data_IF_184932897047
#
_entry.id   IF_184932897047
#
_cell.length_a   1.000
_cell.length_b   1.000
_cell.length_c   1.000
_cell.angle_alpha   90.00
_cell.angle_beta   90.00
_cell.angle_gamma   90.00
#
_symmetry.space_group_name_H-M   'P 1'
#
loop_
_entity.id
_entity.type
_entity.pdbx_description
1 polymer ?
#
# COMPACT_ATOMS: atom_id res chain seq x y z
N UNK A 1 -30.86 4.75 10.10
CA UNK A 1 -30.00 5.09 8.91
C UNK A 1 -28.66 4.04 8.64
N UNK A 2 -28.68 4.27 7.21
CA UNK A 2 -27.69 3.24 6.60
C UNK A 2 -26.76 3.11 6.90
N UNK A 3 -26.13 2.51 7.50
CA UNK A 3 -24.13 2.65 8.22
C UNK A 3 -23.38 2.81 6.94
N UNK A 4 -23.28 3.69 6.94
CA UNK A 4 -22.03 4.53 5.74
C UNK A 4 -21.13 3.06 5.70
N UNK A 5 -20.59 2.06 5.05
CA UNK A 5 -19.35 1.07 4.28
C UNK A 5 -18.19 2.03 4.43
N UNK A 6 -17.25 1.31 4.95
CA UNK A 6 -15.75 1.60 4.71
C UNK A 6 -15.57 1.93 3.14
N UNK A 7 -14.36 2.45 3.08
CA UNK A 7 -13.48 2.66 1.63
C UNK A 7 -12.58 2.72 2.04
N UNK A 8 -11.51 1.95 1.29
CA UNK A 8 -10.00 1.56 1.63
C UNK A 8 -9.51 2.70 0.09
N UNK A 9 -8.34 3.95 0.50
CA UNK A 9 -7.49 4.00 0.13
C UNK A 9 -6.26 4.03 0.07
N UNK A 10 -5.72 2.84 -1.51
CA UNK A 10 -4.44 2.99 -1.77
C UNK A 10 -4.00 3.60 -2.35
N UNK A 11 -2.36 4.56 -2.21
CA UNK A 11 -1.42 5.39 -2.56
C UNK A 11 -0.25 4.51 -2.69
N UNK A 12 0.32 4.04 -4.09
CA UNK A 12 1.08 3.62 -4.62
C UNK A 12 2.51 4.18 -4.02
N UNK A 13 3.63 3.65 -3.69
CA UNK A 13 4.92 4.34 -3.48
C UNK A 13 5.43 5.23 -4.02
N UNK A 14 5.45 4.85 -5.62
CA UNK A 14 5.53 5.73 -6.85
C UNK A 14 4.74 7.32 -6.66
N UNK A 15 3.92 7.31 -6.43
CA UNK A 15 2.89 8.67 -6.58
C UNK A 15 3.84 9.89 -5.54
N UNK A 16 3.77 9.08 -4.24
CA UNK A 16 4.50 9.69 -3.31
C UNK A 16 5.77 10.02 -2.76
N UNK A 17 6.93 9.40 -3.80
CA UNK A 17 8.24 9.35 -3.98
C UNK A 17 8.51 9.61 -5.30
N UNK A 18 9.60 9.91 -5.03
CA UNK A 18 10.60 9.86 -6.49
C UNK A 18 11.45 8.83 -6.19
N UNK A 19 11.52 8.08 -7.52
CA UNK A 19 12.09 6.51 -7.91
C UNK A 19 13.51 6.76 -8.51
N UNK A 20 13.85 8.41 -8.59
CA UNK A 20 14.85 8.71 -9.38
C UNK A 20 16.39 8.52 -7.98
N UNK A 21 16.04 8.97 -7.01
CA UNK A 21 16.27 8.90 -5.35
C UNK A 21 15.89 7.88 -4.50
N UNK A 22 16.73 7.58 -3.15
CA UNK A 22 16.62 6.71 -2.51
C UNK A 22 16.16 7.96 -1.66
N UNK A 23 14.92 7.29 -0.52
CA UNK A 23 14.15 8.17 0.36
C UNK A 23 14.09 9.95 -0.06
N UNK A 24 13.85 9.86 -1.09
CA UNK A 24 13.11 11.54 -1.80
C UNK A 24 11.59 11.14 -1.80
N UNK A 25 11.08 12.11 -0.98
CA UNK A 25 9.48 11.99 -0.80
C UNK A 25 9.02 13.28 -1.87
N UNK A 26 7.98 13.37 -2.10
CA UNK A 26 7.11 14.37 -3.15
C UNK A 26 6.39 14.58 -2.00
N UNK A 27 6.44 15.45 -1.45
CA UNK A 27 5.97 16.75 -0.42
C UNK A 27 4.46 17.33 -0.89
N UNK A 28 4.70 17.88 -2.21
CA UNK A 28 3.89 18.92 -2.85
C UNK A 28 2.55 18.00 -3.54
N UNK A 29 3.01 16.79 -3.60
CA UNK A 29 2.10 15.86 -4.28
C UNK A 29 1.37 14.92 -2.74
N UNK A 30 2.09 14.79 -1.69
CA UNK A 30 1.37 14.67 -0.46
C UNK A 30 0.17 16.12 0.19
N UNK A 31 0.60 16.81 -0.33
CA UNK A 31 0.15 18.28 -0.02
C UNK A 31 -1.25 18.37 -0.91
N UNK A 32 -1.24 17.92 -1.94
CA UNK A 32 -2.24 18.13 -3.15
C UNK A 32 -2.95 17.12 -2.41
N UNK A 33 -2.54 15.89 -2.45
CA UNK A 33 -3.80 14.67 -2.11
C UNK A 33 -4.40 14.66 -0.98
N UNK A 34 -3.71 15.65 0.30
CA UNK A 34 -4.65 15.63 1.50
C UNK A 34 -5.92 16.90 1.36
N UNK A 35 -5.27 17.77 0.27
CA UNK A 35 -6.24 18.66 -0.04
C UNK A 35 -7.48 17.92 -1.00
N UNK A 36 -7.34 16.61 -2.30
CA UNK A 36 -7.79 16.15 -2.35
C UNK A 36 -9.08 15.26 -1.29
N UNK A 37 -8.28 14.74 -0.35
CA UNK A 37 -8.95 13.83 0.62
C UNK A 37 -9.98 14.32 0.93
N UNK A 38 -9.60 15.77 1.94
CA UNK A 38 -10.18 16.72 2.14
C UNK A 38 -11.64 17.01 1.72
N UNK A 39 -11.52 17.00 0.22
CA UNK A 39 -12.60 17.84 -0.57
C UNK A 39 -13.47 16.48 -0.86
N UNK A 40 -13.07 15.41 -0.65
CA UNK A 40 -13.30 14.15 -1.03
C UNK A 40 -15.03 13.67 0.14
N UNK A 41 -14.62 14.28 1.38
CA UNK A 41 -14.49 13.78 2.36
C UNK A 41 -15.44 12.68 2.70
N UNK A 42 -14.90 11.75 2.87
CA UNK A 42 -15.38 10.51 2.77
C UNK A 42 -15.33 10.11 4.19
N UNK A 43 -16.76 9.53 4.69
CA UNK A 43 -16.45 9.05 5.78
C UNK A 43 -15.89 7.56 5.77
N UNK A 44 -16.11 7.17 6.75
CA UNK A 44 -15.08 5.68 7.24
C UNK A 44 -14.15 5.07 6.59
N UNK A 45 -12.88 6.21 5.99
CA UNK A 45 -11.93 6.12 4.92
C UNK A 45 -11.16 5.51 6.18
N UNK A 46 -9.77 4.64 4.90
CA UNK A 46 -9.07 3.85 6.04
C UNK A 46 -7.84 4.15 4.70
N UNK A 47 -7.21 4.68 4.80
CA UNK A 47 -5.84 4.82 3.95
C UNK A 47 -4.55 3.81 3.48
N UNK A 48 -3.50 3.50 2.87
CA UNK A 48 -2.87 2.91 2.89
C UNK A 48 -1.57 3.53 1.78
N UNK A 49 -0.70 3.62 1.75
CA UNK A 49 0.87 4.00 1.05
C UNK A 49 1.41 2.84 0.64
N UNK A 50 2.40 2.68 -0.31
CA UNK A 50 3.79 2.10 -0.14
C UNK A 50 4.79 2.72 -0.09
N UNK A 51 5.91 1.75 -0.04
CA UNK A 51 7.36 2.40 -0.10
C UNK A 51 7.96 3.18 -1.44
N UNK A 52 7.96 2.87 -2.01
CA UNK A 52 8.40 3.32 -3.03
C UNK A 52 9.79 3.44 -2.56
N UNK A 53 10.39 4.69 -2.90
CA UNK A 53 12.09 4.93 -2.60
C UNK A 53 12.65 4.87 -1.54
N UNK A 54 11.68 5.01 -0.83
CA UNK A 54 12.00 4.68 0.88
C UNK A 54 12.31 2.89 1.32
N UNK A 55 11.21 2.48 1.02
CA UNK A 55 10.82 0.90 1.84
C UNK A 55 12.01 -0.17 0.48
N UNK A 56 11.18 -0.13 -0.60
CA UNK A 56 12.39 -0.88 -2.21
C UNK A 56 13.62 -1.16 -1.45
N UNK A 57 13.96 -0.17 -1.99
CA UNK A 57 15.80 -0.10 -1.98
C UNK A 57 16.48 -1.12 -0.50
N UNK A 58 15.99 -0.45 0.36
CA UNK A 58 16.60 -0.75 1.34
C UNK A 58 16.27 -2.58 1.84
N UNK A 59 14.79 -3.03 1.53
CA UNK A 59 14.44 -4.34 1.96
C UNK A 59 15.34 -5.10 0.83
N UNK A 60 15.95 -5.10 0.03
CA UNK A 60 15.99 -5.47 -1.72
C UNK A 60 17.62 -5.66 -1.04
N UNK A 61 18.07 -4.07 -0.62
CA UNK A 61 19.98 -4.42 -0.23
C UNK A 61 19.98 -5.88 0.73
N UNK A 62 18.86 -5.50 1.63
CA UNK A 62 19.22 -5.96 2.78
C UNK A 62 18.09 -7.58 2.71
N UNK A 63 17.87 -8.17 1.31
CA UNK A 63 17.12 -9.36 1.25
C UNK A 63 16.48 -9.66 2.06
N UNK A 64 15.54 -8.52 2.40
CA UNK A 64 14.11 -8.97 3.97
C UNK A 64 13.30 -10.12 3.10
N UNK A 65 12.38 -9.99 1.84
CA UNK A 65 11.86 -10.65 1.86
C UNK A 65 11.64 -12.44 1.66
N UNK A 66 13.51 -12.36 1.87
CA UNK A 66 13.39 -14.06 2.21
C UNK A 66 13.23 -14.38 3.27
N UNK A 67 13.15 -13.73 3.82
CA UNK A 67 12.77 -14.29 5.72
C UNK A 67 14.55 -13.84 6.00
N UNK A 68 14.63 -14.36 7.38
CA UNK A 68 15.48 -14.16 8.35
C UNK A 68 16.89 -15.21 8.12
N UNK A 69 17.74 -15.42 7.41
CA UNK A 69 18.91 -16.02 7.21
C UNK A 69 20.09 -15.75 7.70
N UNK A 70 20.55 -14.61 8.05
CA UNK A 70 21.87 -14.44 8.64
C UNK A 70 21.40 -13.12 9.85
N UNK A 71 22.72 -13.11 10.66
CA UNK A 71 22.11 -12.05 12.33
C UNK A 71 22.18 -10.75 11.48
N UNK A 72 22.60 -10.15 10.21
CA UNK A 72 23.55 -8.83 9.61
C UNK A 72 21.99 -8.29 9.11
N UNK A 73 21.23 -9.49 8.79
CA UNK A 73 19.72 -8.80 8.19
C UNK A 73 18.77 -8.40 9.66
N UNK A 74 19.47 -8.37 10.87
CA UNK A 74 18.24 -7.72 12.04
C UNK A 74 18.64 -6.24 11.73
N UNK A 75 19.49 -5.30 11.62
CA UNK A 75 19.79 -4.20 10.52
C UNK A 75 19.07 -3.74 10.39
N UNK A 76 19.04 -4.45 8.75
CA UNK A 76 18.47 -4.13 7.87
C UNK A 76 16.91 -3.97 7.93
N UNK A 77 16.13 -5.21 8.16
CA UNK A 77 14.73 -5.18 9.07
C UNK A 77 14.74 -3.54 9.93
N UNK A 78 15.52 -3.28 11.02
CA UNK A 78 15.28 -2.10 11.15
C UNK A 78 15.06 -1.07 11.00
N UNK A 79 16.35 -1.19 9.93
CA UNK A 79 16.31 0.11 8.59
C UNK A 79 15.07 0.20 8.05
N UNK A 80 14.93 -0.54 7.01
CA UNK A 80 13.79 -0.63 6.38
C UNK A 80 12.24 0.05 7.20
N UNK A 81 12.20 -0.44 8.15
CA UNK A 81 11.58 -0.31 9.03
C UNK A 81 11.19 1.45 9.57
N UNK A 82 12.72 1.46 9.24
CA UNK A 82 12.88 3.39 10.01
C UNK A 82 12.21 3.96 8.79
N UNK A 83 13.20 3.50 7.86
CA UNK A 83 12.72 4.32 6.91
C UNK A 83 11.06 4.38 6.10
N UNK A 84 10.33 3.19 6.43
CA UNK A 84 9.04 3.18 6.01
C UNK A 84 8.21 4.27 7.23
N UNK A 85 8.37 3.97 8.49
CA UNK A 85 7.82 4.98 9.22
C UNK A 85 8.66 6.64 9.30
N UNK A 86 9.43 6.84 8.75
CA UNK A 86 9.68 8.44 8.09
C UNK A 86 9.17 8.86 7.08
N UNK A 87 8.68 7.86 6.25
CA UNK A 87 7.88 8.11 4.50
C UNK A 87 6.31 8.95 5.19
N UNK A 88 6.40 7.17 6.50
CA UNK A 88 4.72 7.69 6.66
C UNK A 88 4.60 9.05 7.77
N UNK A 89 5.48 9.57 8.67
CA UNK A 89 5.82 10.55 9.64
C UNK A 89 5.35 12.12 8.40
N UNK A 90 6.34 12.46 7.27
CA UNK A 90 6.20 13.01 5.83
C UNK A 90 4.56 13.07 5.35
N UNK A 91 3.78 12.22 5.51
CA UNK A 91 2.86 11.94 4.52
C UNK A 91 1.59 11.98 5.70
N UNK A 92 2.06 11.94 7.17
CA UNK A 92 1.43 12.37 8.20
C UNK A 92 1.02 13.58 8.07
N UNK A 93 2.60 14.38 8.21
CA UNK A 93 2.18 16.15 8.39
C UNK A 93 1.30 16.50 7.43
N UNK A 94 1.36 16.29 5.98
CA UNK A 94 0.42 16.51 4.76
C UNK A 94 -0.57 16.33 5.42
N UNK A 95 -1.40 15.38 5.78
CA UNK A 95 -3.04 14.97 6.47
C UNK A 95 -3.15 16.22 7.33
N UNK A 96 -2.23 15.78 8.70
CA UNK A 96 -2.61 16.73 9.83
C UNK A 96 -2.68 18.12 9.36
N UNK A 97 -1.39 18.67 8.63
CA UNK A 97 -1.71 20.29 8.67
C UNK A 97 -2.94 20.81 7.94
N UNK A 98 -3.54 19.57 7.00
CA UNK A 98 -4.84 20.32 6.20
C UNK A 98 -6.04 19.73 7.09
N UNK A 99 -5.93 19.65 8.77
CA UNK A 99 -7.23 19.10 9.29
C UNK A 99 -7.93 18.00 8.73
N UNK A 100 -6.61 16.97 8.64
CA UNK A 100 -7.75 15.95 8.28
C UNK A 100 -7.03 14.85 9.74
N UNK A 101 -8.28 14.26 9.91
CA UNK A 101 -7.97 13.84 11.54
C UNK A 101 -7.29 12.18 11.27
N UNK A 102 -6.07 11.93 10.67
CA UNK A 102 -5.90 11.18 9.79
C UNK A 102 -5.00 10.51 11.60
N UNK A 103 -4.64 9.27 11.71
CA UNK A 103 -4.21 8.22 12.99
C UNK A 103 -3.02 7.34 11.78
N UNK A 104 -1.67 7.56 12.37
CA UNK A 104 -0.77 6.50 12.29
C UNK A 104 -0.82 4.68 12.91
N UNK A 105 -1.02 3.75 12.25
CA UNK A 105 -1.30 2.53 12.60
C UNK A 105 0.37 1.98 11.77
N UNK A 106 1.35 1.76 13.07
CA UNK A 106 2.35 1.20 12.16
C UNK A 106 1.99 -0.46 12.22
N UNK A 107 2.30 -1.00 11.29
CA UNK A 107 1.99 -2.57 11.07
C UNK A 107 2.33 -3.30 11.74
N UNK A 108 3.80 -3.38 11.94
CA UNK A 108 4.83 -4.35 12.50
C UNK A 108 4.49 -4.23 13.72
N UNK A 109 3.52 -3.64 14.58
CA UNK A 109 2.82 -3.41 15.73
C UNK A 109 1.29 -4.15 16.77
N UNK A 110 0.98 -4.66 14.89
CA UNK A 110 -0.16 -5.19 15.19
C UNK A 110 -0.85 -5.98 14.25
N UNK A 111 0.33 -6.21 13.26
CA UNK A 111 0.09 -7.50 12.74
C UNK A 111 1.33 -8.74 12.57
N UNK A 112 1.08 -9.96 12.45
CA UNK A 112 2.15 -11.25 12.17
C UNK A 112 1.72 -11.88 10.97
N UNK A 113 2.33 -12.39 10.24
CA UNK A 113 2.48 -13.28 8.81
C UNK A 113 2.92 -14.36 8.99
N UNK A 114 2.42 -15.01 8.41
CA UNK A 114 3.02 -17.05 7.99
C UNK A 114 3.22 -16.91 6.77
N UNK A 115 4.88 -17.18 6.52
CA UNK A 115 4.95 -17.56 4.85
C UNK A 115 4.64 -16.36 4.16
N UNK A 116 4.65 -15.02 4.70
CA UNK A 116 4.68 -13.58 3.77
C UNK A 116 3.23 -12.92 3.56
N UNK A 117 2.01 -14.16 4.67
CA UNK A 117 0.96 -13.63 4.58
C UNK A 117 0.48 -13.51 5.83
N UNK A 118 -0.72 -12.59 6.10
CA UNK A 118 -1.20 -12.40 7.10
C UNK A 118 -1.50 -13.08 8.23
N UNK A 119 -0.88 -13.51 9.06
CA UNK A 119 -1.98 -14.25 10.03
C UNK A 119 -2.71 -13.70 10.98
N UNK A 120 -2.22 -13.05 11.82
CA UNK A 120 -2.86 -12.12 13.05
C UNK A 120 -2.74 -10.72 12.53
N UNK A 121 -4.10 -10.35 12.52
CA UNK A 121 -4.29 -8.39 12.71
C UNK A 121 -5.33 -8.34 13.93
N UNK A 122 -4.39 -7.10 14.68
CA UNK A 122 -5.08 -6.87 15.61
C UNK A 122 -6.20 -5.37 15.57
N UNK A 123 -7.29 -5.63 14.79
CA UNK A 123 -7.92 -4.92 13.99
C UNK A 123 -8.75 -3.89 15.14
N UNK A 124 -9.04 -4.19 16.23
CA UNK A 124 -10.08 -3.95 17.23
C UNK A 124 -9.38 -1.97 17.62
N UNK A 125 -8.89 -1.42 17.68
CA UNK A 125 -8.18 0.04 17.77
C UNK A 125 -8.69 0.72 16.56
N UNK A 126 -8.73 0.06 15.12
CA UNK A 126 -8.98 0.48 13.75
C UNK A 126 -10.40 1.02 13.95
N UNK A 127 -11.12 -0.27 14.18
CA UNK A 127 -12.58 -0.21 14.17
C UNK A 127 -13.37 1.20 15.46
N UNK A 128 -12.76 1.02 16.31
CA UNK A 128 -13.02 2.13 17.49
C UNK A 128 -12.59 3.87 16.89
N UNK A 129 -11.42 3.53 15.82
CA UNK A 129 -11.22 4.85 15.17
C UNK A 129 -12.33 4.80 14.03
N UNK A 130 -12.24 4.36 13.23
CA UNK A 130 -13.20 4.35 12.17
C UNK A 130 -15.08 4.88 13.14
N UNK A 131 -15.15 4.23 14.12
CA UNK A 131 -16.39 4.88 14.90
C UNK A 131 -16.85 6.25 15.74
N UNK A 132 -15.14 6.59 15.67
CA UNK A 132 -14.93 7.92 16.00
C UNK A 132 -15.07 9.24 14.92
N UNK A 133 -14.86 8.83 13.56
CA UNK A 133 -13.88 9.48 12.44
C UNK A 133 -12.88 9.89 12.20
N UNK A 134 -12.07 9.08 12.80
CA UNK A 134 -10.63 8.85 12.71
C UNK A 134 -10.68 8.29 11.19
N UNK A 135 -9.51 8.80 10.62
CA UNK A 135 -8.69 8.17 9.14
C UNK A 135 -7.46 7.22 9.24
N UNK A 136 -7.44 6.02 10.04
CA UNK A 136 -6.59 5.42 10.06
C UNK A 136 -5.58 5.32 8.77
N UNK A 137 -4.21 5.24 9.04
CA UNK A 137 -3.15 5.41 7.50
C UNK A 137 -2.15 4.06 7.91
N UNK A 138 -2.22 2.95 6.70
CA UNK A 138 -1.45 2.41 7.47
C UNK A 138 -0.50 2.19 6.33
N UNK A 139 0.61 1.54 6.44
CA UNK A 139 1.82 1.36 5.11
C UNK A 139 2.44 0.04 4.84
N UNK A 140 2.68 -0.41 3.92
CA UNK A 140 3.87 -1.79 3.60
C UNK A 140 5.04 -1.35 4.38
N UNK A 141 4.99 -2.91 5.25
CA UNK A 141 6.21 -2.15 6.30
C UNK A 141 6.98 -3.98 6.44
N UNK A 142 8.16 -3.81 7.14
CA UNK A 142 8.88 -4.87 7.27
C UNK A 142 7.99 -5.56 8.62
N UNK A 143 7.52 -6.94 9.17
CA UNK A 143 6.98 -7.11 10.07
C UNK A 143 7.28 -8.75 10.63
N UNK A 144 6.93 -9.32 11.50
CA UNK A 144 7.54 -10.55 12.06
C UNK A 144 6.83 -11.49 11.60
N UNK A 145 6.91 -12.99 10.76
CA UNK A 145 6.56 -13.62 10.53
C UNK A 145 6.84 -15.11 11.16
N UNK A 146 5.88 -15.50 11.38
CA UNK A 146 5.90 -16.65 12.24
C UNK A 146 6.65 -18.33 11.85
N UNK A 147 7.04 -18.20 10.65
CA UNK A 147 7.57 -19.20 9.83
C UNK A 147 8.86 -18.82 9.53
N UNK A 148 9.44 -18.19 8.88
CA UNK A 148 10.57 -17.09 8.14
C UNK A 148 11.26 -16.53 9.09
N UNK A 149 10.66 -15.83 10.37
CA UNK A 149 10.92 -15.07 11.30
C UNK A 149 10.75 -13.46 10.92
N UNK A 150 11.16 -13.03 9.54
CA UNK A 150 10.46 -11.90 9.32
C UNK A 150 10.13 -11.84 7.45
N UNK A 151 9.38 -10.99 6.96
CA UNK A 151 8.41 -10.80 6.06
C UNK A 151 8.32 -9.17 5.33
N UNK A 152 8.19 -8.88 4.05
CA UNK A 152 8.35 -7.41 3.65
C UNK A 152 6.01 -8.09 3.49
N UNK A 153 5.74 -7.02 4.54
CA UNK A 153 3.65 -6.91 4.42
C UNK A 153 3.81 -5.76 3.05
N UNK A 154 2.96 -6.23 2.16
CA UNK A 154 3.04 -4.93 1.08
C UNK A 154 1.60 -4.34 0.98
N UNK A 155 1.69 -3.27 1.29
CA UNK A 155 0.30 -2.01 0.86
C UNK A 155 -0.73 -3.00 -0.07
N UNK A 156 -0.46 -3.72 -0.63
CA UNK A 156 -1.75 -4.11 -1.65
C UNK A 156 -2.31 -5.91 -0.72
N UNK A 157 -1.42 -6.52 -0.51
CA UNK A 157 -2.33 -7.18 1.03
C UNK A 157 -2.82 -6.83 2.38
N UNK A 158 -2.61 -5.05 2.99
CA UNK A 158 -3.21 -4.44 3.69
C UNK A 158 -4.50 -4.19 2.94
N UNK A 159 -4.62 -3.54 1.50
CA UNK A 159 -5.76 -3.24 0.80
C UNK A 159 -7.10 -4.36 0.90
N UNK A 160 -6.38 -5.68 0.49
CA UNK A 160 -7.33 -7.17 0.63
C UNK A 160 -7.81 -7.22 1.96
N UNK A 161 -6.87 -7.17 2.75
CA UNK A 161 -7.78 -7.39 4.13
C UNK A 161 -8.18 -6.68 5.00
N UNK A 162 -7.78 -5.18 4.60
CA UNK A 162 -8.57 -3.78 5.32
C UNK A 162 -10.10 -4.04 4.77
N UNK A 163 -10.28 -4.54 3.31
CA UNK A 163 -10.96 -4.17 2.33
C UNK A 163 -12.23 -5.77 2.87
N UNK A 164 -11.60 -6.41 3.19
CA UNK A 164 -12.35 -7.99 3.54
C UNK A 164 -13.20 -7.92 5.09
N UNK A 165 -12.29 -7.16 5.89
CA UNK A 165 -12.31 -7.12 6.86
C UNK A 165 -13.56 -6.11 7.91
N UNK A 166 -13.50 -5.25 7.26
CA UNK A 166 -14.49 -3.88 7.09
C UNK A 166 -15.30 -3.77 6.45
N UNK A 167 -15.55 -4.84 5.35
CA UNK A 167 -16.93 -4.73 4.61
C UNK A 167 -16.57 -3.70 3.67
N UNK A 168 -15.35 -3.26 2.81
CA UNK A 168 -15.62 -2.26 2.06
C UNK A 168 -16.28 -1.83 0.63
N UNK A 169 -17.35 -1.52 0.81
CA UNK A 169 -17.74 -1.08 -0.05
C UNK A 169 -16.58 -0.38 -1.60
N UNK A 170 -15.86 0.30 -0.93
CA UNK A 170 -15.17 0.73 -2.41
C UNK A 170 -13.61 0.61 -2.05
N UNK A 171 -12.69 -0.06 -2.77
CA UNK A 171 -11.22 0.26 -3.18
C UNK A 171 -10.55 1.38 -4.33
N UNK A 172 -10.19 2.07 -4.09
CA UNK A 172 -9.52 3.62 -4.45
C UNK A 172 -7.84 3.40 -4.55
N UNK A 173 -7.36 2.74 -5.96
CA UNK A 173 -6.17 2.54 -6.00
C UNK A 173 -5.36 4.01 -6.47
N UNK A 174 -4.65 4.60 -6.30
CA UNK A 174 -3.66 6.03 -6.69
C UNK A 174 -2.40 5.30 -7.18
N UNK A 175 -2.55 5.50 -8.80
CA UNK A 175 -1.12 4.94 -9.39
C UNK A 175 -0.43 5.79 -9.83
N UNK A 176 0.99 6.19 -10.79
CA UNK A 176 1.35 7.32 -11.58
C UNK A 176 1.28 6.72 -12.63
N UNK A 177 0.43 6.32 -13.42
CA UNK A 177 -0.62 6.04 -14.78
C UNK A 177 -1.92 6.27 -14.63
N UNK A 178 -3.11 6.30 -15.90
CA UNK A 178 -4.37 6.65 -15.51
C UNK A 178 -5.26 5.23 -15.02
N UNK A 179 -4.50 4.49 -15.00
CA UNK A 179 -5.29 3.38 -14.65
C UNK A 179 -4.31 1.69 -15.22
N UNK A 180 -5.55 1.06 -15.23
CA UNK A 180 -4.96 -0.60 -16.01
C UNK A 180 -5.14 -0.29 -17.33
N UNK A 181 -3.97 -0.66 -17.83
CA UNK A 181 -4.14 -0.94 -19.88
C UNK A 181 -3.60 -2.55 -19.84
N UNK A 182 -3.77 -2.80 -21.49
CA UNK A 182 -3.53 -4.25 -21.88
C UNK A 182 -2.14 -4.65 -22.14
N UNK A 183 -1.27 -3.06 -21.94
CA UNK A 183 0.08 -3.33 -21.93
C UNK A 183 0.84 -2.28 -21.12
N UNK A 184 2.12 -2.60 -21.08
CA UNK A 184 2.61 -0.85 -20.31
C UNK A 184 2.60 0.33 -21.26
N UNK A 185 2.14 1.21 -20.74
CA UNK A 185 1.82 2.81 -21.14
C UNK A 185 3.15 3.18 -21.11
N UNK A 186 4.11 3.00 -20.31
CA UNK A 186 5.08 3.40 -20.53
C UNK A 186 6.50 3.03 -21.62
N UNK A 187 6.34 2.08 -22.13
CA UNK A 187 6.59 1.16 -22.89
C UNK A 187 6.63 1.06 -24.43
N UNK A 188 4.69 1.29 -24.79
CA UNK A 188 4.11 1.08 -25.37
C UNK A 188 2.96 2.46 -25.64
N UNK A 189 3.12 2.85 -26.63
CA UNK A 189 2.24 4.07 -26.83
C UNK A 189 0.87 3.66 -27.59
N UNK A 190 0.72 2.60 -27.92
CA UNK A 190 -0.51 2.05 -28.42
C UNK A 190 -1.17 1.50 -27.06
N UNK A 191 -0.68 1.59 -25.75
CA UNK A 191 -1.07 1.13 -24.83
C UNK A 191 -2.85 1.37 -24.79
N UNK A 192 -3.90 0.25 -24.60
CA UNK A 192 -5.18 0.63 -24.29
C UNK A 192 -5.68 0.88 -22.63
N UNK A 193 -6.07 2.12 -22.04
CA UNK A 193 -6.87 2.06 -20.96
C UNK A 193 -8.19 1.34 -20.77
N UNK A 194 -8.23 0.33 -19.70
CA UNK A 194 -9.46 -0.12 -19.41
C UNK A 194 -10.37 0.40 -18.59
N UNK A 195 -11.35 1.78 -19.22
CA UNK A 195 -12.35 2.37 -18.43
C UNK A 195 -13.01 1.58 -17.59
N UNK A 196 -13.71 0.42 -18.05
CA UNK A 196 -14.11 -0.49 -16.94
C UNK A 196 -14.20 -2.09 -17.17
N UNK A 197 -13.98 -2.77 -16.56
CA UNK A 197 -13.72 -4.21 -15.96
C UNK A 197 -14.89 -4.84 -15.41
N UNK A 198 -15.44 -5.82 -15.62
CA UNK A 198 -16.38 -6.78 -15.03
C UNK A 198 -14.85 -7.66 -14.04
N UNK A 199 -15.46 -8.53 -13.31
CA UNK A 199 -14.72 -9.37 -12.18
C UNK A 199 -14.27 -10.55 -13.33
N UNK A 200 -15.17 -10.88 -14.14
CA UNK A 200 -14.54 -12.18 -15.48
C UNK A 200 -13.41 -11.52 -16.62
N UNK A 201 -13.67 -10.15 -16.78
CA UNK A 201 -12.90 -9.50 -17.60
C UNK A 201 -11.71 -9.81 -16.85
N UNK A 202 -11.28 -8.97 -15.60
CA UNK A 202 -10.55 -8.88 -15.23
C UNK A 202 -9.48 -9.96 -14.96
N UNK A 203 -10.17 -11.66 -14.29
CA UNK A 203 -9.83 -13.00 -14.50
C UNK A 203 -9.39 -13.13 -15.55
N UNK A 204 -9.59 -12.98 -17.19
CA UNK A 204 -9.35 -12.97 -18.19
C UNK A 204 -7.67 -12.50 -18.32
N UNK A 205 -7.98 -10.78 -17.95
CA UNK A 205 -6.88 -10.19 -18.24
C UNK A 205 -5.41 -10.71 -17.02
N UNK A 206 -5.96 -10.84 -15.80
CA UNK A 206 -5.37 -11.83 -14.89
C UNK A 206 -3.99 -12.71 -15.44
N UNK A 207 -5.20 -13.75 -16.34
CA UNK A 207 -3.99 -15.37 -17.05
C UNK A 207 -3.46 -14.63 -17.93
N UNK A 208 -3.76 -13.71 -19.01
CA UNK A 208 -2.81 -13.57 -20.01
C UNK A 208 -1.44 -12.37 -19.32
N UNK A 209 -1.67 -11.42 -18.48
CA UNK A 209 -0.47 -10.71 -17.66
C UNK A 209 0.38 -11.77 -16.81
N UNK A 210 -0.06 -13.03 -16.47
CA UNK A 210 0.57 -13.95 -15.95
C UNK A 210 1.59 -14.89 -16.72
N UNK A 211 1.26 -14.37 -17.98
CA UNK A 211 2.66 -15.60 -18.94
C UNK A 211 3.35 -14.46 -18.97
N UNK A 212 4.33 -15.04 -18.82
CA UNK A 212 5.96 -13.90 -18.51
C UNK A 212 6.70 -13.49 -19.87
N UNK A 213 6.13 -12.47 -19.97
CA UNK A 213 6.73 -11.66 -20.88
C UNK A 213 7.99 -10.22 -20.85
N UNK A 214 8.15 -9.91 -19.48
CA UNK A 214 9.05 -9.84 -18.78
C UNK A 214 8.90 -9.79 -17.10
N UNK A 215 10.49 -9.50 -16.33
CA UNK A 215 9.87 -10.26 -14.89
C UNK A 215 9.70 -8.79 -13.89
N UNK A 216 9.75 -7.93 -14.88
CA UNK A 216 9.72 -6.46 -13.83
C UNK A 216 8.05 -5.50 -14.08
N UNK A 217 7.32 -5.97 -15.11
CA UNK A 217 6.57 -5.06 -15.18
C UNK A 217 4.69 -6.02 -15.03
N UNK A 218 5.03 -7.31 -14.57
CA UNK A 218 3.86 -7.77 -13.95
C UNK A 218 3.99 -7.46 -12.38
N UNK A 219 4.66 -7.91 -11.33
CA UNK A 219 4.80 -7.93 -10.43
C UNK A 219 3.96 -6.63 -9.55
N UNK A 220 4.21 -5.55 -9.93
CA UNK A 220 3.32 -4.26 -9.48
C UNK A 220 1.64 -4.18 -9.72
N UNK A 221 1.55 -4.33 -10.96
CA UNK A 221 0.07 -4.44 -11.37
C UNK A 221 -0.47 -5.85 -11.36
N UNK A 222 -0.13 -7.21 -11.50
CA UNK A 222 -0.56 -8.21 -10.82
C UNK A 222 -1.29 -8.03 -9.19
N UNK A 223 -0.10 -7.54 -8.42
CA UNK A 223 -0.22 -7.85 -6.72
C UNK A 223 -1.26 -6.72 -6.74
N UNK A 224 -2.16 -6.38 -7.28
CA UNK A 224 -3.12 -5.27 -7.48
C UNK A 224 -4.03 -5.65 -7.75
N UNK A 225 -4.33 -6.62 -8.67
CA UNK A 225 -5.84 -7.38 -9.36
C UNK A 225 -5.67 -8.55 -8.18
N UNK A 226 -4.79 -9.31 -7.45
CA UNK A 226 -4.93 -10.19 -6.34
C UNK A 226 -6.07 -9.99 -5.11
#
# INVERSE_FOLDING_TARGET
>A
MSRSKATVLKIGGSVITDKSEELKARTQIMDRLAEEILKANKEKLMIVHGGGSFGHPSAQRNAIREGFKKTEQIIGFAETHHYMTVLNGLFMDSLVVHGIPAVSITPSSCITTENGRIKKFEDEPLKMMLEMGFIPVLYGDAVMDTKQGFAILSGDQLVSALATRFDAEQIIIGVDVDGLFDVDPKTEKTAKLFTRLTLKELKKIKEKIAKPVSPDVTGGMLGKIE
#
